data_IF_781020890965
#
_entry.id   IF_781020890965
#
_cell.length_a   1.000
_cell.length_b   1.000
_cell.length_c   1.000
_cell.angle_alpha   90.00
_cell.angle_beta   90.00
_cell.angle_gamma   90.00
#
_symmetry.space_group_name_H-M   'P 1'
#
loop_
_entity.id
_entity.type
_entity.pdbx_description
1 polymer ?
#
# COMPACT_ATOMS: atom_id res chain seq x y z
N UNK A 1 5.02 -4.59 6.22
CA UNK A 1 4.30 -4.81 7.48
C UNK A 1 4.38 -2.97 7.67
N UNK A 2 5.30 -1.72 7.88
CA UNK A 2 5.20 -0.22 8.06
C UNK A 2 5.12 0.52 7.09
N UNK A 3 5.61 -0.18 5.67
CA UNK A 3 5.33 0.36 4.24
C UNK A 3 4.12 0.50 3.76
N UNK A 4 3.54 -1.19 4.18
CA UNK A 4 2.09 -0.57 3.36
C UNK A 4 1.15 -0.10 4.55
N UNK A 5 1.74 -0.25 5.90
CA UNK A 5 0.47 1.05 7.56
C UNK A 5 0.85 2.66 6.64
N UNK A 6 2.11 3.03 6.05
CA UNK A 6 2.36 4.20 5.81
C UNK A 6 2.05 5.07 4.79
N UNK A 7 1.68 3.39 3.13
CA UNK A 7 1.01 3.91 2.02
C UNK A 7 -0.65 4.12 2.51
N UNK A 8 -1.31 3.07 3.25
CA UNK A 8 -2.51 3.14 3.96
C UNK A 8 -2.50 4.51 4.41
N UNK A 9 -1.72 5.11 4.76
CA UNK A 9 -1.90 6.70 5.81
C UNK A 9 -2.11 8.05 5.13
N UNK A 10 -0.93 7.62 4.57
CA UNK A 10 -0.63 8.63 3.33
C UNK A 10 -1.50 9.29 2.06
N UNK A 11 -2.22 7.72 1.57
CA UNK A 11 -3.64 7.82 0.41
C UNK A 11 -4.94 7.94 1.45
N UNK A 12 -4.82 7.65 2.43
CA UNK A 12 -6.49 8.39 3.41
C UNK A 12 -6.33 9.79 3.41
N UNK A 13 -7.86 10.26 3.27
CA UNK A 13 -8.57 11.30 3.55
C UNK A 13 -7.94 11.74 5.23
N UNK A 14 -7.97 12.88 5.02
CA UNK A 14 -7.43 13.70 6.90
C UNK A 14 -9.00 12.60 7.86
N UNK A 15 -8.78 11.84 8.40
CA UNK A 15 -10.15 11.50 9.28
C UNK A 15 -10.48 10.04 8.97
N UNK A 16 -9.66 10.09 8.28
CA UNK A 16 -10.44 8.57 7.37
C UNK A 16 -9.94 7.64 8.11
N UNK A 17 -10.71 6.51 8.00
CA UNK A 17 -10.46 5.32 9.20
C UNK A 17 -9.41 4.49 7.99
N UNK A 18 -8.58 3.28 8.54
CA UNK A 18 -7.72 2.44 8.09
C UNK A 18 -8.14 0.77 8.48
N UNK A 19 -8.54 -0.36 8.47
CA UNK A 19 -8.57 -1.18 8.39
C UNK A 19 -7.70 -2.26 9.10
N UNK A 20 -7.44 -2.66 10.28
CA UNK A 20 -6.49 -3.69 10.12
C UNK A 20 -6.87 -5.02 10.13
N UNK A 21 -6.91 -5.96 9.72
CA UNK A 21 -7.12 -7.39 10.09
C UNK A 21 -6.24 -8.57 10.01
N UNK A 22 -6.18 -9.60 10.89
CA UNK A 22 -5.27 -10.96 10.35
C UNK A 22 -6.15 -12.00 10.22
N UNK A 23 -6.13 -12.75 9.52
CA UNK A 23 -7.47 -13.50 8.73
C UNK A 23 -6.48 -15.16 9.05
N UNK A 24 -6.54 -15.89 9.92
CA UNK A 24 -5.94 -17.09 10.19
C UNK A 24 -6.74 -18.52 9.63
N UNK A 25 -5.44 -18.89 8.73
CA UNK A 25 -5.74 -20.13 8.12
C UNK A 25 -5.09 -21.46 8.45
N UNK A 26 -5.39 -22.42 8.48
CA UNK A 26 -4.87 -23.67 8.75
C UNK A 26 -3.09 -24.11 8.76
N UNK A 27 -2.96 -23.20 7.69
CA UNK A 27 -1.44 -23.01 6.64
C UNK A 27 -0.73 -21.94 7.07
N UNK A 28 -1.49 -20.72 7.08
CA UNK A 28 -0.57 -19.05 7.21
C UNK A 28 -1.52 -18.17 7.77
N UNK A 29 -0.96 -17.13 8.25
CA UNK A 29 -1.51 -16.46 8.45
C UNK A 29 -1.36 -14.88 7.23
N UNK A 30 -2.70 -14.42 7.32
CA UNK A 30 -2.80 -13.11 6.44
C UNK A 30 -3.34 -12.02 7.19
N UNK A 31 -2.14 -11.21 7.00
CA UNK A 31 -2.28 -9.94 7.30
C UNK A 31 -2.91 -9.25 6.15
N UNK A 32 -3.77 -7.89 6.80
CA UNK A 32 -4.50 -7.23 5.49
C UNK A 32 -4.58 -5.63 6.00
N UNK A 33 -4.10 -4.68 5.37
CA UNK A 33 -4.38 -3.76 5.67
C UNK A 33 -4.98 -2.81 4.67
N UNK A 34 -6.25 -2.44 5.21
CA UNK A 34 -7.15 -1.42 3.73
C UNK A 34 -7.12 0.30 4.32
N UNK A 35 -6.82 0.86 3.48
CA UNK A 35 -6.94 2.28 3.64
C UNK A 35 -8.72 2.45 2.90
N UNK A 36 -9.37 3.78 2.68
CA UNK A 36 -10.35 4.26 2.00
C UNK A 36 -10.59 5.37 2.08
N UNK A 37 -9.00 5.55 0.86
CA UNK A 37 -8.45 6.76 -0.29
C UNK A 37 -8.88 6.90 -1.60
N UNK A 38 -8.04 7.24 -2.24
CA UNK A 38 -8.05 7.65 -3.25
C UNK A 38 -8.47 6.04 -4.10
N UNK A 39 -7.72 5.33 -4.13
CA UNK A 39 -7.63 3.71 -4.34
C UNK A 39 -6.39 3.93 -5.49
N UNK A 40 -6.17 2.76 -5.88
CA UNK A 40 -5.12 2.65 -7.39
C UNK A 40 -5.75 2.09 -9.02
N UNK A 41 -5.82 2.94 -9.57
CA UNK A 41 -5.95 2.80 -10.95
C UNK A 41 -6.09 1.50 -11.53
N UNK A 42 -6.63 0.85 -11.98
CA UNK A 42 -6.51 -0.94 -12.38
C UNK A 42 -5.05 -1.28 -12.86
N UNK A 43 -5.44 -0.07 -14.29
CA UNK A 43 -4.29 -0.17 -15.31
C UNK A 43 -2.35 0.07 -14.87
N UNK A 44 -2.39 1.00 -12.87
CA UNK A 44 -1.35 0.82 -12.86
C UNK A 44 -0.87 -0.60 -11.77
N UNK A 45 -2.13 -1.21 -11.16
CA UNK A 45 -2.07 -2.53 -10.36
C UNK A 45 -0.77 -3.11 -10.48
N UNK A 46 -0.41 -3.53 -11.90
CA UNK A 46 0.63 -4.51 -12.00
C UNK A 46 2.28 -3.53 -12.23
N UNK A 47 1.87 -2.75 -12.06
CA UNK A 47 3.62 -1.77 -11.76
C UNK A 47 3.80 -1.27 -10.39
N UNK A 48 2.62 -1.21 -9.74
CA UNK A 48 3.26 -0.77 -8.01
C UNK A 48 4.19 -1.26 -7.80
N UNK A 49 4.00 -2.31 -8.00
CA UNK A 49 5.81 -3.02 -7.16
C UNK A 49 7.05 -3.08 -7.71
N UNK A 50 7.31 -2.35 -9.19
CA UNK A 50 8.55 -1.78 -9.82
C UNK A 50 8.96 -0.71 -9.18
N UNK A 51 10.59 -0.64 -8.93
CA UNK A 51 11.06 0.43 -8.19
C UNK A 51 11.34 1.56 -9.08
N UNK A 52 11.20 2.48 -8.17
CA UNK A 52 10.72 3.85 -8.12
C UNK A 52 9.76 4.51 -8.90
N UNK A 53 8.57 2.96 -9.13
CA UNK A 53 7.00 3.37 -9.41
C UNK A 53 6.18 4.69 -8.67
N UNK A 54 5.67 5.86 -9.12
CA UNK A 54 4.69 5.96 -8.64
C UNK A 54 3.59 6.24 -9.47
N UNK A 55 2.44 6.59 -8.60
CA UNK A 55 0.91 6.66 -9.79
C UNK A 55 1.08 8.13 -9.76
N UNK A 56 0.29 8.21 -11.05
CA UNK A 56 0.42 9.86 -11.70
C UNK A 56 -0.51 10.57 -10.85
N UNK A 57 -1.95 9.79 -9.77
CA UNK A 57 -2.53 10.63 -9.52
C UNK A 57 -1.76 10.84 -8.01
N UNK A 58 -0.50 10.75 -7.76
CA UNK A 58 0.20 11.22 -6.66
C UNK A 58 0.80 12.23 -6.40
N UNK A 59 0.17 12.77 -5.70
CA UNK A 59 0.52 14.45 -5.59
C UNK A 59 1.28 14.86 -4.65
N UNK A 60 2.35 13.79 -3.96
CA UNK A 60 3.10 14.04 -3.05
C UNK A 60 5.02 14.21 -3.50
N UNK A 61 5.42 14.89 -3.66
CA UNK A 61 6.80 15.75 -3.31
C UNK A 61 7.50 14.32 -2.27
N UNK A 62 8.23 13.77 -2.54
CA UNK A 62 9.08 13.17 -1.26
C UNK A 62 9.11 11.35 -0.88
N UNK A 63 8.59 10.77 -1.66
CA UNK A 63 8.32 9.48 -1.70
C UNK A 63 9.45 8.93 -3.16
N UNK A 64 10.23 7.84 -3.20
CA UNK A 64 10.75 7.72 -3.93
C UNK A 64 10.71 6.60 -5.22
N UNK A 65 9.70 6.01 -4.87
CA UNK A 65 8.56 4.56 -5.30
C UNK A 65 9.38 3.44 -5.16
N UNK A 66 10.41 3.62 -3.82
CA UNK A 66 10.68 2.23 -3.09
C UNK A 66 9.77 1.26 -2.07
N UNK A 67 8.99 1.62 -1.46
CA UNK A 67 8.40 1.24 -0.53
C UNK A 67 7.98 -0.04 -0.40
N UNK A 68 6.76 -0.19 -1.77
CA UNK A 68 6.00 -1.61 -2.12
C UNK A 68 7.12 -2.42 -2.59
N UNK A 69 8.66 -2.13 -3.73
CA UNK A 69 9.29 -2.89 -3.89
C UNK A 69 10.23 -3.46 -3.05
N UNK A 70 10.32 -2.41 -1.82
CA UNK A 70 11.00 -3.28 -1.03
C UNK A 70 9.75 -4.33 -0.42
N UNK A 71 8.72 -4.26 0.20
CA UNK A 71 7.65 -4.60 0.57
C UNK A 71 7.95 -6.47 0.06
N UNK A 72 7.74 -6.55 -1.45
CA UNK A 72 7.78 -7.45 -2.14
C UNK A 72 9.00 -8.43 -2.47
N UNK A 73 10.14 -7.73 -1.94
CA UNK A 73 11.31 -8.56 -1.64
C UNK A 73 11.68 -9.23 -0.30
N UNK A 74 10.95 -9.07 0.72
CA UNK A 74 11.05 -9.19 2.08
C UNK A 74 9.97 -10.63 2.20
N UNK A 75 8.96 -10.44 1.64
CA UNK A 75 7.90 -11.47 1.89
C UNK A 75 7.60 -12.66 0.40
#
# INVERSE_FOLDING_TARGET
MLNLLKNAIEHSKPGGNIMIQVKNSPIYIEPVIQDFGEGILAEELPHIFERFYKSSSSKKLGSNGIGLALVKAII
#
